data_IF_480874626165
#
_entry.id   IF_480874626165
#
_cell.length_a   1.000
_cell.length_b   1.000
_cell.length_c   1.000
_cell.angle_alpha   90.00
_cell.angle_beta   90.00
_cell.angle_gamma   90.00
#
_symmetry.space_group_name_H-M   'P 1'
#
loop_
_entity.id
_entity.type
_entity.pdbx_description
1 polymer ?
#
# COMPACT_ATOMS: atom_id res chain seq x y z
N UNK A 1 12.13 6.67 -20.84
CA UNK A 1 12.82 6.20 -22.07
C UNK A 1 12.81 4.50 -22.15
N UNK A 2 13.04 4.28 -20.94
CA UNK A 2 13.36 2.74 -20.49
C UNK A 2 12.04 2.05 -20.12
N UNK A 3 10.90 2.41 -20.29
CA UNK A 3 9.12 2.06 -19.88
C UNK A 3 8.71 1.82 -21.67
N UNK A 4 8.30 1.05 -22.43
CA UNK A 4 7.86 0.44 -23.53
C UNK A 4 6.38 -0.25 -23.12
N UNK A 5 5.99 -0.48 -22.07
CA UNK A 5 4.31 -1.14 -21.66
C UNK A 5 4.79 -0.98 -20.66
N UNK A 6 2.91 -1.58 -20.17
CA UNK A 6 2.86 -1.46 -18.74
C UNK A 6 1.82 -1.55 -18.68
N UNK A 7 1.22 -2.54 -17.06
CA UNK A 7 0.23 -2.79 -17.28
C UNK A 7 -1.48 -2.21 -16.91
N UNK A 8 -2.34 -2.38 -17.66
CA UNK A 8 -3.47 -1.81 -17.52
C UNK A 8 -4.03 -1.02 -16.38
N UNK A 9 -3.67 -1.33 -15.55
CA UNK A 9 -3.69 -0.64 -13.68
C UNK A 9 -3.06 0.61 -13.52
N UNK A 10 -2.14 0.51 -14.54
CA UNK A 10 -0.61 1.43 -14.51
C UNK A 10 -1.18 2.93 -15.35
N UNK A 11 -2.15 3.14 -15.87
CA UNK A 11 -2.29 4.06 -16.94
C UNK A 11 -2.50 5.39 -16.34
N UNK A 12 -2.69 5.38 -15.11
CA UNK A 12 -2.56 6.80 -14.12
C UNK A 12 -1.82 7.09 -13.30
N UNK A 13 -0.70 6.67 -13.66
CA UNK A 13 0.75 6.33 -12.82
C UNK A 13 1.13 7.71 -13.44
N UNK A 14 1.89 8.97 -12.55
CA UNK A 14 2.50 9.69 -12.96
C UNK A 14 3.89 9.62 -13.08
N UNK A 15 4.01 10.21 -14.75
CA UNK A 15 5.55 9.47 -15.25
C UNK A 15 5.67 8.56 -16.08
N UNK A 16 4.47 8.05 -16.36
CA UNK A 16 4.32 7.27 -17.59
C UNK A 16 4.52 7.67 -18.86
N UNK A 17 5.27 7.27 -19.76
CA UNK A 17 4.97 7.65 -21.12
C UNK A 17 3.86 7.34 -21.78
N UNK A 18 3.28 8.70 -22.33
CA UNK A 18 2.51 8.50 -23.12
C UNK A 18 2.26 7.81 -24.70
N UNK A 19 1.48 7.21 -24.53
CA UNK A 19 0.72 6.53 -25.93
C UNK A 19 1.26 5.07 -25.56
N UNK A 20 2.10 4.58 -24.47
CA UNK A 20 2.86 3.12 -24.56
C UNK A 20 1.86 1.87 -24.70
N UNK A 21 1.77 0.61 -25.01
CA UNK A 21 1.07 -0.26 -25.14
C UNK A 21 0.87 -0.63 -23.17
N UNK A 22 -0.37 -0.84 -23.31
CA UNK A 22 -1.14 -1.13 -21.77
C UNK A 22 -1.41 -2.85 -21.86
N UNK A 23 -1.26 -3.43 -21.31
CA UNK A 23 -1.38 -5.30 -20.67
C UNK A 23 -2.53 -5.55 -19.72
N UNK A 24 -3.03 -6.74 -19.99
CA UNK A 24 -3.45 -7.05 -18.89
C UNK A 24 -2.63 -8.18 -18.09
N UNK A 25 -2.14 -8.25 -16.68
CA UNK A 25 -1.00 -8.74 -16.55
C UNK A 25 -1.47 -9.65 -15.96
N UNK A 26 -2.28 -10.49 -15.65
CA UNK A 26 -3.18 -11.73 -16.06
C UNK A 26 -3.55 -12.51 -17.24
N UNK A 27 -3.77 -11.84 -17.68
CA UNK A 27 -3.90 -11.83 -19.17
C UNK A 27 -2.67 -11.52 -20.28
N UNK A 28 -1.52 -11.93 -20.36
CA UNK A 28 -0.60 -10.98 -21.55
C UNK A 28 -0.86 -11.68 -22.45
N UNK A 29 -0.54 -10.68 -23.88
CA UNK A 29 -0.75 -11.10 -25.15
C UNK A 29 0.61 -11.14 -25.96
N UNK A 30 1.16 -12.76 -25.06
CA UNK A 30 2.31 -12.90 -25.78
C UNK A 30 2.77 -12.37 -27.48
N UNK A 31 2.05 -12.48 -28.00
CA UNK A 31 2.36 -12.42 -29.23
C UNK A 31 2.69 -10.82 -29.68
N UNK A 32 1.91 -9.83 -28.56
CA UNK A 32 2.12 -8.55 -28.82
C UNK A 32 3.43 -7.82 -28.03
N UNK A 33 3.60 -8.37 -26.67
CA UNK A 33 4.57 -8.22 -26.43
C UNK A 33 5.84 -8.66 -26.53
N UNK A 34 5.99 -9.88 -27.53
CA UNK A 34 7.48 -10.12 -28.09
C UNK A 34 7.66 -9.41 -29.34
N UNK A 35 6.64 -9.12 -29.95
CA UNK A 35 7.06 -8.21 -30.68
C UNK A 35 7.28 -6.81 -30.50
N UNK A 36 7.69 -6.29 -29.04
CA UNK A 36 7.80 -4.72 -28.45
C UNK A 36 9.69 -5.27 -28.43
N UNK A 37 10.31 -6.72 -28.67
CA UNK A 37 11.34 -6.68 -27.82
C UNK A 37 11.72 -6.24 -26.86
N UNK A 38 11.77 -6.54 -25.61
CA UNK A 38 11.65 -6.24 -24.36
C UNK A 38 12.82 -6.97 -23.84
N UNK A 39 14.05 -6.21 -23.60
CA UNK A 39 15.16 -6.86 -22.36
C UNK A 39 14.08 -7.39 -21.35
N UNK A 40 13.75 -7.10 -20.78
CA UNK A 40 13.06 -7.56 -19.43
C UNK A 40 11.28 -7.23 -18.98
N UNK A 41 10.42 -8.35 -18.63
CA UNK A 41 9.42 -8.08 -18.14
C UNK A 41 9.32 -7.86 -17.11
N UNK A 42 8.80 -7.30 -15.83
CA UNK A 42 8.72 -7.38 -14.82
C UNK A 42 6.88 -8.03 -14.68
N UNK A 43 6.86 -8.63 -13.16
CA UNK A 43 5.30 -9.01 -13.33
C UNK A 43 5.58 -9.41 -11.80
N UNK A 44 4.64 -9.64 -10.85
CA UNK A 44 4.46 -10.27 -9.59
C UNK A 44 3.87 -12.01 -9.39
N UNK A 45 4.05 -12.56 -8.30
CA UNK A 45 3.67 -13.75 -8.02
C UNK A 45 2.35 -14.10 -8.19
N UNK A 46 1.34 -12.95 -7.82
CA UNK A 46 0.18 -13.11 -8.26
C UNK A 46 -0.42 -13.53 -9.23
N UNK A 47 0.22 -13.56 -10.74
CA UNK A 47 -0.42 -14.09 -11.59
C UNK A 47 -0.11 -15.36 -12.28
N UNK A 48 0.65 -16.08 -11.00
CA UNK A 48 0.68 -17.53 -10.92
C UNK A 48 -0.87 -18.36 -10.34
N UNK A 49 -1.82 -18.01 -10.83
CA UNK A 49 -2.83 -18.70 -10.54
C UNK A 49 -2.96 -20.34 -10.61
N UNK A 50 -3.15 -20.68 -9.72
CA UNK A 50 -3.46 -23.02 -9.52
C UNK A 50 -1.86 -23.00 -10.22
N UNK A 51 -1.15 -22.21 -10.06
CA UNK A 51 0.30 -23.31 -10.76
C UNK A 51 0.41 -23.04 -12.29
N UNK A 52 -0.52 -22.16 -13.02
CA UNK A 52 -0.42 -21.98 -14.17
C UNK A 52 0.38 -20.54 -14.50
N UNK A 53 1.38 -20.55 -15.23
CA UNK A 53 2.03 -19.36 -15.77
C UNK A 53 1.95 -19.07 -17.34
N UNK A 54 1.04 -17.36 -16.92
CA UNK A 54 0.43 -16.99 -18.12
C UNK A 54 1.87 -16.29 -18.87
N UNK A 55 3.28 -16.30 -18.37
CA UNK A 55 4.31 -15.54 -19.06
C UNK A 55 4.92 -16.82 -19.26
N UNK A 56 5.17 -17.93 -19.31
CA UNK A 56 5.60 -19.20 -19.72
C UNK A 56 6.11 -19.27 -21.47
N UNK A 57 5.17 -19.02 -22.08
CA UNK A 57 5.00 -18.69 -23.65
C UNK A 57 6.25 -17.42 -24.25
N UNK A 58 6.14 -16.77 -23.55
CA UNK A 58 6.95 -15.02 -23.85
C UNK A 58 8.56 -15.81 -23.25
N UNK A 59 8.88 -16.41 -21.87
CA UNK A 59 10.13 -17.28 -21.53
C UNK A 59 10.43 -18.01 -22.64
N UNK A 60 9.80 -18.98 -23.27
CA UNK A 60 9.90 -20.11 -24.15
C UNK A 60 10.82 -19.29 -25.09
N UNK A 61 10.09 -17.79 -25.69
CA UNK A 61 11.03 -17.18 -26.75
C UNK A 61 11.87 -16.67 -26.65
N UNK A 62 12.77 -16.88 -25.43
CA UNK A 62 13.46 -16.07 -25.02
C UNK A 62 13.81 -14.96 -23.77
N UNK A 63 12.90 -14.24 -23.62
CA UNK A 63 12.55 -13.27 -23.22
C UNK A 63 12.85 -13.03 -21.28
N UNK A 64 13.87 -12.46 -20.94
CA UNK A 64 13.43 -12.31 -19.34
C UNK A 64 12.41 -12.05 -18.76
N UNK A 65 11.93 -12.78 -17.84
CA UNK A 65 10.32 -12.97 -16.87
C UNK A 65 11.15 -12.20 -15.54
N UNK A 66 11.11 -11.16 -14.88
CA UNK A 66 11.36 -11.20 -13.70
C UNK A 66 9.87 -11.37 -12.81
N UNK A 67 9.81 -12.36 -11.84
CA UNK A 67 8.57 -12.23 -10.90
C UNK A 67 9.14 -11.77 -9.42
N UNK A 68 8.82 -9.92 -9.36
CA UNK A 68 8.74 -9.53 -7.90
C UNK A 68 7.67 -9.50 -7.41
N UNK A 69 7.73 -10.17 -6.13
CA UNK A 69 7.03 -10.08 -5.19
C UNK A 69 6.27 -9.13 -4.39
N UNK A 70 5.09 -8.50 -3.74
CA UNK A 70 4.97 -7.58 -3.28
C UNK A 70 5.53 -7.14 -1.83
N UNK A 71 6.47 -6.53 -1.30
CA UNK A 71 6.79 -5.91 -0.05
C UNK A 71 5.67 -6.28 0.89
N UNK A 72 6.01 -6.49 2.10
CA UNK A 72 4.92 -6.63 2.89
C UNK A 72 5.50 -5.65 4.22
N UNK A 73 6.95 -5.25 4.18
CA UNK A 73 8.04 -4.26 4.96
C UNK A 73 7.88 -2.82 4.81
N UNK A 74 8.44 -1.98 5.11
CA UNK A 74 9.28 -1.06 4.89
C UNK A 74 10.61 -1.39 4.34
N UNK A 75 11.32 -2.04 5.21
CA UNK A 75 12.55 -2.76 4.14
C UNK A 75 12.68 -2.94 3.25
N UNK A 76 11.43 -4.13 2.80
CA UNK A 76 11.30 -4.87 1.69
C UNK A 76 11.32 -3.81 0.61
N UNK A 77 10.32 -2.60 0.97
CA UNK A 77 10.13 -1.87 -0.05
C UNK A 77 11.32 -0.88 -0.64
N UNK A 78 12.41 -0.88 0.17
CA UNK A 78 13.41 -0.15 -0.03
C UNK A 78 14.29 -0.77 -0.78
N UNK A 79 14.58 -2.79 -0.49
CA UNK A 79 15.07 -3.51 -1.29
C UNK A 79 14.44 -3.54 -2.81
N UNK A 80 13.55 -3.47 -2.94
CA UNK A 80 12.97 -3.11 -4.09
C UNK A 80 12.80 -2.40 -5.19
N UNK A 81 12.72 -1.00 -4.54
CA UNK A 81 13.66 0.11 -5.27
C UNK A 81 14.94 -0.03 -5.56
N UNK A 82 15.88 -0.58 -4.82
CA UNK A 82 17.33 -0.72 -5.14
C UNK A 82 17.54 -1.61 -6.08
N UNK A 83 16.62 -2.86 -6.17
CA UNK A 83 16.73 -3.89 -7.06
C UNK A 83 15.72 -3.54 -8.42
N UNK A 84 15.00 -2.68 -8.62
CA UNK A 84 15.01 -1.84 -9.99
C UNK A 84 15.50 -0.89 -10.29
N UNK A 85 16.53 -0.24 -9.51
CA UNK A 85 17.22 0.88 -9.94
C UNK A 85 18.54 0.30 -10.29
N UNK A 86 18.69 -0.91 -10.01
CA UNK A 86 20.34 -1.70 -10.39
C UNK A 86 19.94 -2.18 -11.63
N UNK A 87 19.03 -3.00 -11.28
CA UNK A 87 18.72 -3.87 -13.06
C UNK A 87 18.44 -2.65 -14.04
N UNK A 88 17.77 -1.60 -14.05
CA UNK A 88 17.70 -0.16 -14.87
C UNK A 88 19.12 0.60 -15.11
N UNK A 89 20.16 0.28 -14.61
CA UNK A 89 21.41 1.29 -14.77
C UNK A 89 20.88 2.63 -13.62
N UNK A 90 20.14 2.57 -12.69
CA UNK A 90 19.70 3.69 -11.91
C UNK A 90 20.48 4.25 -10.68
N UNK A 91 21.54 3.43 -10.26
CA UNK A 91 21.42 3.14 -8.51
C UNK A 91 21.50 4.25 -8.16
N UNK A 92 22.26 5.25 -8.66
CA UNK A 92 22.00 6.91 -7.83
C UNK A 92 20.87 6.88 -7.32
N UNK A 93 19.80 7.09 -8.20
CA UNK A 93 18.24 7.27 -8.38
C UNK A 93 17.82 6.74 -7.34
N UNK A 94 17.91 5.33 -7.17
CA UNK A 94 17.46 4.29 -6.32
C UNK A 94 18.32 5.02 -4.71
N UNK A 95 19.27 4.49 -4.76
CA UNK A 95 20.18 5.40 -3.37
C UNK A 95 19.23 6.66 -3.13
N UNK A 96 19.41 7.78 -4.06
CA UNK A 96 18.66 8.64 -3.39
C UNK A 96 17.68 8.84 -2.64
N UNK A 97 16.37 8.06 -3.48
CA UNK A 97 15.25 8.10 -3.03
C UNK A 97 15.03 6.86 -1.97
N UNK A 98 15.54 6.17 -1.87
CA UNK A 98 15.53 5.55 -0.61
C UNK A 98 16.35 5.84 1.09
N UNK A 99 17.35 6.75 0.67
CA UNK A 99 17.80 7.74 1.37
C UNK A 99 16.91 9.20 1.81
N UNK A 100 16.23 9.51 0.81
CA UNK A 100 15.17 10.53 1.26
C UNK A 100 13.73 10.22 1.97
N UNK A 101 13.54 8.62 1.84
CA UNK A 101 12.49 8.10 2.53
C UNK A 101 12.90 7.41 3.73
N UNK A 102 13.78 7.20 4.02
CA UNK A 102 14.58 6.56 5.30
C UNK A 102 14.41 8.25 6.00
N UNK A 103 15.45 8.95 5.69
CA UNK A 103 15.43 10.71 6.04
C UNK A 103 14.01 11.03 6.85
N UNK A 104 12.69 10.85 6.30
CA UNK A 104 11.44 11.12 6.35
C UNK A 104 10.92 10.38 7.18
N UNK A 105 11.08 8.85 7.09
CA UNK A 105 10.70 8.41 8.21
C UNK A 105 10.91 8.41 9.63
N UNK A 106 13.11 8.24 9.36
CA UNK A 106 12.88 9.03 10.79
C UNK A 106 12.57 10.36 11.51
N UNK A 107 11.92 11.73 10.73
CA UNK A 107 11.52 12.60 11.35
C UNK A 107 9.98 12.54 11.73
N UNK A 108 9.56 11.06 11.17
CA UNK A 108 8.23 11.20 11.57
C UNK A 108 8.18 10.36 12.50
N UNK A 109 9.41 8.91 12.89
CA UNK A 109 9.53 8.36 14.04
C UNK A 109 10.15 9.03 15.58
N UNK A 110 11.20 10.23 14.94
CA UNK A 110 10.93 11.29 16.47
C UNK A 110 9.89 12.02 17.26
N UNK A 111 9.27 12.03 15.95
CA UNK A 111 7.55 12.66 16.72
C UNK A 111 7.35 11.26 17.86
N UNK A 112 6.85 10.00 17.07
CA UNK A 112 6.05 9.10 17.46
C UNK A 112 5.98 8.82 18.60
N UNK A 113 7.88 8.48 18.93
CA UNK A 113 8.35 7.96 19.99
C UNK A 113 8.37 8.83 21.09
N UNK A 114 8.28 10.25 21.17
CA UNK A 114 8.12 10.77 22.00
C UNK A 114 6.43 11.27 22.92
N UNK A 115 5.87 10.07 21.93
CA UNK A 115 4.37 10.05 22.89
C UNK A 115 4.03 9.00 23.49
N UNK A 116 3.37 9.91 25.01
CA UNK A 116 3.27 8.74 25.76
C UNK A 116 1.88 8.29 25.81
N UNK A 117 0.84 9.13 25.19
CA UNK A 117 -0.84 8.16 25.73
C UNK A 117 -0.87 7.93 23.70
N UNK A 118 -0.54 6.75 23.42
CA UNK A 118 -0.73 6.55 22.30
C UNK A 118 -2.31 6.57 21.72
N UNK A 119 -2.56 6.81 21.17
CA UNK A 119 -3.62 6.45 20.23
C UNK A 119 -4.37 5.21 19.75
N UNK A 120 -5.31 4.59 19.77
CA UNK A 120 -5.52 3.31 19.18
C UNK A 120 -6.15 3.58 17.65
N UNK A 121 -5.79 2.70 16.97
CA UNK A 121 -6.39 2.99 15.17
C UNK A 121 -6.92 1.93 14.85
N UNK A 122 -8.06 1.85 14.24
CA UNK A 122 -8.49 0.93 13.01
C UNK A 122 -8.54 1.07 11.75
N UNK A 123 -7.46 0.52 11.31
CA UNK A 123 -7.53 0.84 9.53
C UNK A 123 -8.65 -0.33 9.15
N UNK A 124 -9.19 0.39 7.91
CA UNK A 124 -10.30 -0.25 6.83
C UNK A 124 -9.84 -0.25 5.63
N UNK A 125 -9.65 -1.71 5.16
CA UNK A 125 -8.96 -1.56 3.41
C UNK A 125 -10.41 -2.10 2.79
N UNK A 126 -11.45 -2.21 3.26
CA UNK A 126 -12.80 -2.70 1.97
C UNK A 126 -13.83 -2.55 3.91
N UNK A 127 -14.70 -2.21 2.61
CA UNK A 127 -16.18 -1.56 3.77
C UNK A 127 -17.02 -2.85 4.13
N UNK A 128 -18.06 -2.73 4.94
CA UNK A 128 -18.98 -3.51 5.24
C UNK A 128 -19.86 -3.90 4.28
N UNK A 129 -20.17 -5.44 4.17
CA UNK A 129 -20.22 -6.57 5.17
C UNK A 129 -18.98 -6.93 5.20
N UNK A 130 -18.15 -6.77 4.50
CA UNK A 130 -16.78 -7.85 4.03
C UNK A 130 -15.59 -7.07 4.47
N UNK A 131 -15.71 -6.61 6.07
CA UNK A 131 -14.67 -5.71 6.57
C UNK A 131 -13.31 -6.46 6.41
N UNK A 132 -12.05 -5.65 5.73
CA UNK A 132 -10.58 -6.26 5.61
C UNK A 132 -9.54 -5.56 6.26
N UNK A 133 -8.94 -6.05 6.80
CA UNK A 133 -8.22 -5.27 7.82
C UNK A 133 -6.72 -6.29 7.74
N UNK A 134 -5.72 -5.72 8.66
CA UNK A 134 -4.51 -5.86 8.98
C UNK A 134 -4.16 -5.87 10.70
N UNK A 135 -3.25 -7.19 11.24
CA UNK A 135 -2.79 -7.12 12.12
C UNK A 135 -0.87 -6.85 12.18
N UNK A 136 -0.18 -7.41 12.54
CA UNK A 136 1.03 -7.12 12.55
C UNK A 136 1.77 -8.00 11.41
N UNK A 137 3.15 -7.49 11.05
CA UNK A 137 3.78 -7.99 10.04
C UNK A 137 3.69 -7.53 8.40
N UNK A 138 2.86 -6.28 8.41
CA UNK A 138 2.84 -5.46 7.46
C UNK A 138 3.33 -4.23 7.45
N UNK A 139 3.62 -3.56 6.20
CA UNK A 139 4.01 -2.36 6.37
C UNK A 139 3.21 -1.09 6.65
N UNK A 140 2.11 -1.25 6.70
CA UNK A 140 0.84 -0.65 7.41
C UNK A 140 0.74 -0.31 8.61
N UNK A 141 1.53 -1.66 9.70
CA UNK A 141 1.06 -1.94 10.85
C UNK A 141 2.42 -0.92 11.63
N UNK A 142 3.79 -1.05 10.36
CA UNK A 142 5.20 -0.38 10.97
C UNK A 142 5.11 0.90 10.56
N UNK A 143 3.73 1.74 9.84
CA UNK A 143 3.29 3.20 9.78
C UNK A 143 2.67 3.43 10.41
N UNK A 144 1.21 3.08 11.05
CA UNK A 144 0.63 3.49 12.76
C UNK A 144 2.03 3.01 13.66
N UNK A 145 2.89 2.10 13.65
CA UNK A 145 3.92 2.21 15.32
C UNK A 145 4.74 3.32 15.37
N UNK A 146 5.26 3.87 13.75
CA UNK A 146 6.05 4.91 13.36
C UNK A 146 5.71 6.04 13.77
N UNK A 147 4.38 6.04 13.44
CA UNK A 147 3.37 7.21 14.38
C UNK A 147 3.31 7.51 15.37
N UNK A 148 3.48 6.25 16.25
CA UNK A 148 3.59 6.76 17.55
C UNK A 148 2.34 6.15 18.29
N UNK A 149 1.25 5.55 17.24
CA UNK A 149 -0.12 4.90 17.87
C UNK A 149 0.46 3.01 18.04
N UNK A 150 -0.82 2.74 18.27
CA UNK A 150 -1.27 1.52 18.39
C UNK A 150 -2.64 0.43 17.25
N UNK A 151 -1.69 -0.33 16.37
CA UNK A 151 -3.33 -0.85 15.26
C UNK A 151 -3.89 -2.25 16.80
N UNK A 152 -5.62 -1.51 16.53
CA UNK A 152 -6.24 -2.16 17.69
C UNK A 152 -6.62 -3.90 17.75
N UNK A 153 -5.82 -4.09 15.99
CA UNK A 153 -5.94 -5.47 15.67
C UNK A 153 -3.84 -6.18 15.85
N UNK A 154 -3.23 -5.56 16.63
CA UNK A 154 -2.14 -5.96 16.64
C UNK A 154 -1.96 -7.54 17.15
N UNK A 155 -3.08 -7.93 18.20
CA UNK A 155 -3.22 -9.22 18.20
C UNK A 155 -3.08 -10.65 16.66
N UNK A 156 -3.56 -9.95 15.88
CA UNK A 156 -3.72 -10.66 14.55
C UNK A 156 -2.10 -10.44 13.92
N UNK A 157 -1.92 -11.29 13.03
CA UNK A 157 -0.85 -11.59 11.97
C UNK A 157 -1.56 -11.27 10.52
N UNK A 158 -0.91 -10.49 9.79
CA UNK A 158 -0.87 -10.47 8.65
C UNK A 158 -2.38 -9.63 8.24
N UNK A 159 -2.67 -9.94 6.62
CA UNK A 159 -4.25 -9.31 6.45
C UNK A 159 -5.22 -10.09 6.69
N UNK A 160 -6.17 -10.04 7.44
CA UNK A 160 -7.74 -10.33 7.90
C UNK A 160 -9.01 -10.12 7.52
N UNK A 161 -9.77 -10.46 7.35
CA UNK A 161 -11.57 -10.21 7.69
C UNK A 161 -11.79 -10.41 8.74
N UNK A 162 -12.12 -9.29 9.42
CA UNK A 162 -12.64 -8.97 10.49
C UNK A 162 -14.43 -8.54 10.78
N UNK A 163 -14.99 -8.69 12.14
CA UNK A 163 -16.58 -8.83 12.04
C UNK A 163 -16.61 -7.14 12.48
N UNK A 164 -17.52 -6.66 12.32
CA UNK A 164 -18.25 -5.09 12.80
C UNK A 164 -17.94 -5.28 14.17
N UNK A 165 -18.68 -6.52 15.15
CA UNK A 165 -18.48 -6.79 16.53
C UNK A 165 -17.35 -6.58 16.99
N UNK A 166 -16.12 -6.97 16.34
CA UNK A 166 -14.59 -7.09 16.90
C UNK A 166 -14.34 -5.75 16.78
N UNK A 167 -14.72 -5.27 15.78
CA UNK A 167 -14.14 -3.23 15.57
C UNK A 167 -14.73 -2.57 16.71
N UNK A 168 -16.11 -2.71 16.90
CA UNK A 168 -16.86 -1.97 17.87
C UNK A 168 -16.14 -2.65 19.44
N UNK A 169 -15.91 -3.67 19.84
CA UNK A 169 -15.00 -4.26 20.57
C UNK A 169 -14.45 -3.21 21.35
N UNK A 170 -13.31 -3.35 19.95
CA UNK A 170 -11.84 -2.66 19.99
C UNK A 170 -11.77 -0.91 20.01
N UNK A 171 -13.37 -0.60 20.09
CA UNK A 171 -13.65 0.95 20.69
C UNK A 171 -12.27 1.77 20.21
N UNK A 172 -11.59 1.83 19.11
CA UNK A 172 -10.50 2.26 18.83
C UNK A 172 -10.93 4.28 18.68
N UNK A 173 -9.42 5.09 19.01
CA UNK A 173 -9.84 6.23 19.35
C UNK A 173 -9.76 6.92 17.63
N UNK A 174 -9.21 5.90 16.80
CA UNK A 174 -9.27 6.62 15.63
C UNK A 174 -9.33 5.78 14.72
N UNK A 175 -10.08 6.07 13.77
CA UNK A 175 -10.63 4.66 12.02
C UNK A 175 -9.67 5.65 11.55
N UNK A 176 -9.37 4.62 10.19
CA UNK A 176 -8.65 5.42 8.73
C UNK A 176 -9.25 4.49 7.77
N UNK A 177 -9.55 4.92 6.51
CA UNK A 177 -10.34 3.90 5.44
C UNK A 177 -9.43 4.65 4.31
N UNK A 178 -8.77 3.84 3.53
CA UNK A 178 -8.18 4.37 2.22
C UNK A 178 -9.35 3.53 1.10
N UNK A 179 -10.55 2.85 1.44
CA UNK A 179 -11.64 3.04 0.51
C UNK A 179 -12.09 4.25 -0.66
N UNK A 180 -11.45 4.02 -1.69
CA UNK A 180 -11.83 4.78 -2.59
C UNK A 180 -13.10 4.57 -3.96
N UNK A 181 -14.01 3.15 -3.79
CA UNK A 181 -14.57 2.81 -4.56
C UNK A 181 -15.81 3.14 -4.12
N UNK A 182 -15.99 3.91 -3.05
CA UNK A 182 -17.52 4.64 -2.86
C UNK A 182 -17.27 5.99 -2.60
N UNK A 183 -18.55 6.63 -2.96
CA UNK A 183 -18.07 8.02 -2.90
C UNK A 183 -18.04 8.65 -1.31
N UNK A 184 -18.65 8.54 -0.33
CA UNK A 184 -17.89 8.92 0.94
C UNK A 184 -17.59 8.20 1.90
N UNK A 185 -16.58 7.68 2.00
CA UNK A 185 -16.33 6.17 2.74
C UNK A 185 -16.28 6.45 4.48
N UNK A 186 -16.05 7.98 4.53
CA UNK A 186 -15.89 8.56 5.84
C UNK A 186 -17.56 8.60 6.66
N UNK A 187 -18.36 9.05 5.71
CA UNK A 187 -19.41 9.09 6.25
C UNK A 187 -20.22 7.87 6.45
N UNK A 188 -20.07 6.98 5.29
CA UNK A 188 -20.69 5.76 5.68
C UNK A 188 -20.13 4.72 6.49
N UNK A 189 -18.94 4.95 6.86
CA UNK A 189 -18.43 4.35 8.86
C UNK A 189 -19.56 5.30 9.47
N UNK A 190 -19.40 6.56 9.61
CA UNK A 190 -20.32 7.11 10.79
C UNK A 190 -21.87 6.43 10.94
N UNK A 191 -21.95 6.49 9.79
CA UNK A 191 -23.58 6.33 9.96
C UNK A 191 -24.25 4.32 10.08
N UNK A 192 -23.04 3.81 10.01
CA UNK A 192 -23.24 2.57 10.75
C UNK A 192 -23.91 2.26 11.68
N UNK A 193 -24.96 1.43 11.83
CA UNK A 193 -25.97 0.68 12.66
C UNK A 193 -24.81 0.34 13.74
N UNK A 194 -25.06 0.46 15.46
CA UNK A 194 -23.96 0.06 16.13
C UNK A 194 -22.26 1.17 16.25
N UNK A 195 -22.20 1.75 15.43
CA UNK A 195 -20.88 2.18 15.30
C UNK A 195 -20.94 3.88 16.06
N UNK A 196 -21.92 4.16 15.89
CA UNK A 196 -22.55 5.49 16.64
C UNK A 196 -21.77 5.69 17.98
N UNK A 197 -21.62 4.83 18.80
CA UNK A 197 -20.90 4.58 20.57
C UNK A 197 -19.62 4.58 20.35
N UNK A 198 -18.37 4.23 19.37
CA UNK A 198 -17.60 4.26 19.15
C UNK A 198 -17.05 5.32 19.67
N UNK A 199 -15.82 5.48 20.15
CA UNK A 199 -15.03 6.72 20.33
C UNK A 199 -14.66 7.39 19.29
N UNK A 200 -13.50 6.89 17.79
CA UNK A 200 -13.89 7.41 16.67
C UNK A 200 -14.46 8.41 16.34
N UNK A 201 -16.30 7.51 16.23
CA UNK A 201 -17.41 7.59 15.60
C UNK A 201 -17.61 8.99 16.59
N UNK A 202 -18.04 9.28 17.85
CA UNK A 202 -18.40 10.46 18.70
C UNK A 202 -17.61 11.26 18.32
N UNK A 203 -16.28 11.30 18.56
CA UNK A 203 -15.20 12.38 18.28
C UNK A 203 -14.96 12.78 16.60
N UNK A 204 -15.35 12.67 15.58
CA UNK A 204 -15.36 12.78 14.45
C UNK A 204 -14.11 12.47 14.23
N UNK A 205 -13.47 11.46 15.26
CA UNK A 205 -12.04 11.16 14.32
C UNK A 205 -11.66 9.78 13.67
N UNK A 206 -12.34 10.14 12.57
CA UNK A 206 -13.15 9.38 11.09
C UNK A 206 -12.28 9.59 10.14
N UNK A 207 -10.85 9.44 9.33
CA UNK A 207 -10.39 9.89 7.92
C UNK A 207 -10.39 8.83 6.89
N UNK A 208 -10.04 9.46 5.95
CA UNK A 208 -9.49 8.93 4.96
C UNK A 208 -8.44 9.09 4.44
N UNK A 209 -7.73 8.18 3.62
CA UNK A 209 -6.05 8.46 3.53
C UNK A 209 -6.13 7.79 1.91
N UNK A 210 -5.62 8.39 1.32
CA UNK A 210 -4.82 8.26 0.19
C UNK A 210 -5.02 6.77 -0.10
N UNK A 211 -6.00 6.19 -1.00
CA UNK A 211 -5.90 4.83 -1.42
C UNK A 211 -3.86 4.11 -2.11
N UNK A 212 -4.00 4.93 -3.03
CA UNK A 212 -2.72 4.62 -3.91
C UNK A 212 -1.30 4.70 -2.88
N UNK A 213 -1.34 5.83 -1.60
CA UNK A 213 -0.58 5.69 -1.47
C UNK A 213 -0.41 5.04 -0.17
N UNK A 214 -0.75 3.68 0.37
CA UNK A 214 -1.13 3.11 1.07
C UNK A 214 -1.32 1.68 0.75
N UNK A 215 -1.98 0.97 -0.11
CA UNK A 215 -2.14 -0.15 -0.80
C UNK A 215 -0.96 -0.59 -1.67
N UNK A 216 -0.21 0.00 -2.58
CA UNK A 216 0.95 0.20 -2.87
C UNK A 216 2.15 -0.21 -2.09
N UNK A 217 2.91 -0.86 -1.99
CA UNK A 217 4.56 -0.88 -1.33
C UNK A 217 5.08 -0.47 -2.29
N UNK A 218 5.79 0.96 -2.35
CA UNK A 218 6.47 1.72 -2.99
C UNK A 218 6.72 3.06 -2.30
N UNK A 219 7.61 4.24 -2.87
CA UNK A 219 7.74 5.05 -2.22
C UNK A 219 6.77 5.95 -1.84
N UNK A 220 5.74 5.52 -2.41
CA UNK A 220 4.30 6.79 -2.10
C UNK A 220 3.94 6.66 -0.53
N UNK A 221 4.46 5.32 0.43
CA UNK A 221 3.70 5.10 1.09
C UNK A 221 4.60 6.09 2.33
N UNK A 222 5.22 7.21 1.79
CA UNK A 222 5.64 8.78 2.77
C UNK A 222 4.69 9.17 2.95
N UNK A 223 4.20 9.51 1.69
CA UNK A 223 2.58 10.40 1.53
C UNK A 223 1.73 9.81 2.48
N UNK A 224 1.08 8.51 2.09
CA UNK A 224 0.11 7.80 2.93
C UNK A 224 0.45 8.10 5.03
N UNK A 225 1.84 7.61 4.87
CA UNK A 225 2.31 7.40 6.33
C UNK A 225 1.98 9.37 6.70
N UNK A 226 2.72 10.52 6.03
CA UNK A 226 2.36 11.72 6.32
C UNK A 226 1.15 12.14 6.40
N UNK A 227 -0.38 11.44 6.09
CA UNK A 227 -1.80 11.82 6.03
C UNK A 227 -2.30 10.90 7.23
N UNK A 228 -1.40 9.72 7.81
CA UNK A 228 -2.04 8.80 8.70
C UNK A 228 -1.56 9.87 10.03
N UNK A 229 -0.31 10.22 9.87
CA UNK A 229 0.49 11.11 11.15
C UNK A 229 -0.62 12.08 11.23
N UNK A 230 -0.97 12.88 10.30
CA UNK A 230 -1.86 14.03 10.61
C UNK A 230 -2.84 13.73 10.81
N UNK A 231 -3.64 12.98 10.37
CA UNK A 231 -5.05 12.40 10.77
C UNK A 231 -4.86 11.81 12.57
N UNK A 232 -3.71 10.80 12.87
CA UNK A 232 -3.98 10.81 14.33
C UNK A 232 -3.71 11.56 15.12
N UNK A 233 -2.77 12.87 15.03
CA UNK A 233 -2.01 13.31 15.85
C UNK A 233 -2.22 15.24 15.05
N UNK A 234 -3.24 15.71 14.47
CA UNK A 234 -3.17 16.89 13.91
C UNK A 234 -1.95 17.98 14.27
N UNK A 235 -2.07 17.59 15.66
CA UNK A 235 -1.26 18.67 16.26
C UNK A 235 0.13 18.96 16.41
N UNK A 236 0.67 17.37 16.17
CA UNK A 236 1.71 16.93 16.29
C UNK A 236 2.82 17.12 14.78
N UNK A 237 1.68 16.49 13.88
CA UNK A 237 2.36 16.64 12.59
C UNK A 237 1.71 17.57 11.25
N UNK A 238 2.53 19.00 11.75
CA UNK A 238 1.61 19.54 10.52
C UNK A 238 1.89 19.78 9.20
#
# INVERSE_FOLDING_TARGET
DKIIAADEYSKDIKGLPDGIPLFDMMAPDAEQMVALEPDIIYTTGMVMAEGNDPYKPIKDMGICVAYVPASISIEGIYEDILFFAHSLDAEKKGVDLVNSMISKIQEIKEIGSSIENKKTVYFELAESPSLYSFGTGVFLNEMIEIIGAENVLAEYDMWISISEENVIASDPDVIITNVDYIENPVEEIKSRSGWENMKAVKNNDVYYVDNYATSHPNHNIITGLEQMAKAIYPDLYK
#
